data_IF_548461104336
#
_entry.id   IF_548461104336
#
_cell.length_a   1.000
_cell.length_b   1.000
_cell.length_c   1.000
_cell.angle_alpha   90.00
_cell.angle_beta   90.00
_cell.angle_gamma   90.00
#
_symmetry.space_group_name_H-M   'P 1'
#
loop_
_entity.id
_entity.type
_entity.pdbx_description
1 polymer ?
#
# COMPACT_ATOMS: atom_id res chain seq x y z
N UNK A 1 -3.93 -37.37 -12.37
CA UNK A 1 -5.18 -36.21 -12.80
C UNK A 1 -5.01 -35.05 -11.91
N UNK A 2 -3.81 -34.41 -11.35
CA UNK A 2 -3.79 -33.60 -10.21
C UNK A 2 -2.21 -32.33 -10.71
N UNK A 3 -2.51 -31.92 -12.03
CA UNK A 3 -1.80 -30.97 -12.42
C UNK A 3 -2.21 -29.93 -13.60
N UNK A 4 -3.58 -29.20 -13.61
CA UNK A 4 -3.75 -28.76 -14.43
C UNK A 4 -4.63 -27.44 -13.48
N UNK A 5 -4.97 -27.33 -12.58
CA UNK A 5 -5.29 -26.55 -12.06
C UNK A 5 -4.76 -25.52 -11.09
N UNK A 6 -2.98 -25.52 -10.78
CA UNK A 6 -2.41 -24.24 -10.31
C UNK A 6 -1.96 -23.47 -11.32
N UNK A 7 -2.42 -24.28 -12.76
CA UNK A 7 -1.89 -22.78 -13.84
C UNK A 7 -3.22 -21.55 -14.40
N UNK A 8 -4.38 -21.69 -13.92
CA UNK A 8 -5.21 -20.94 -13.50
C UNK A 8 -5.55 -19.78 -12.82
N UNK A 9 -4.88 -20.05 -11.67
CA UNK A 9 -4.87 -19.21 -10.42
C UNK A 9 -3.86 -17.67 -11.10
N UNK A 10 -2.66 -18.05 -11.49
CA UNK A 10 -1.84 -16.72 -11.55
C UNK A 10 -1.88 -16.22 -13.25
N UNK A 11 -3.18 -15.94 -14.16
CA UNK A 11 -3.37 -15.49 -15.23
C UNK A 11 -4.54 -14.20 -15.04
N UNK A 12 -5.41 -14.69 -13.79
CA UNK A 12 -6.16 -13.68 -13.80
C UNK A 12 -6.38 -12.30 -12.78
N UNK A 13 -5.04 -12.03 -12.13
CA UNK A 13 -4.89 -11.22 -11.45
C UNK A 13 -4.26 -9.90 -12.09
N UNK A 14 -3.18 -10.15 -13.24
CA UNK A 14 -2.81 -9.03 -13.74
C UNK A 14 -3.76 -7.92 -14.69
N UNK A 15 -4.70 -8.61 -15.32
CA UNK A 15 -5.48 -7.58 -16.66
C UNK A 15 -6.53 -6.75 -15.67
N UNK A 16 -6.65 -6.45 -14.23
CA UNK A 16 -7.82 -6.12 -13.74
C UNK A 16 -6.94 -4.64 -13.00
N UNK A 17 -5.98 -4.61 -13.02
CA UNK A 17 -5.06 -3.42 -12.63
C UNK A 17 -4.63 -2.69 -13.72
N UNK A 18 -4.41 -2.56 -14.86
CA UNK A 18 -4.07 -2.11 -16.09
C UNK A 18 -5.44 -1.09 -16.47
N UNK A 19 -6.44 -1.85 -16.17
CA UNK A 19 -7.72 -0.70 -16.60
C UNK A 19 -8.34 0.50 -16.00
N UNK A 20 -7.77 0.57 -14.53
CA UNK A 20 -8.00 1.66 -13.67
C UNK A 20 -7.32 2.73 -13.98
N UNK A 21 -6.03 2.58 -14.20
CA UNK A 21 -5.18 3.55 -14.21
C UNK A 21 -5.15 4.50 -15.51
N UNK A 22 -5.94 3.87 -16.67
CA UNK A 22 -6.02 4.20 -17.99
C UNK A 22 -7.27 5.47 -17.75
N UNK A 23 -8.31 4.96 -17.08
CA UNK A 23 -9.44 6.03 -17.21
C UNK A 23 -9.33 7.24 -16.70
N UNK A 24 -8.22 7.54 -15.93
CA UNK A 24 -8.16 8.65 -14.97
C UNK A 24 -7.45 9.71 -15.75
N UNK A 25 -6.72 9.26 -16.84
CA UNK A 25 -5.69 10.20 -17.29
C UNK A 25 -6.53 10.51 -18.61
N UNK A 26 -7.52 10.33 -19.10
CA UNK A 26 -8.39 10.91 -19.99
C UNK A 26 -9.63 11.92 -19.60
N UNK A 27 -9.67 11.99 -18.18
CA UNK A 27 -10.51 12.92 -17.77
C UNK A 27 -10.18 14.03 -17.14
N UNK A 28 -9.14 14.22 -17.28
CA UNK A 28 -7.98 15.92 -17.21
C UNK A 28 -8.19 16.73 -18.37
N UNK A 29 -8.11 16.50 -19.32
CA UNK A 29 -8.23 16.66 -21.22
C UNK A 29 -9.54 17.38 -21.41
N UNK A 30 -10.46 16.79 -20.85
CA UNK A 30 -11.90 17.24 -21.21
C UNK A 30 -12.30 18.29 -21.08
N UNK A 31 -11.99 18.97 -19.76
CA UNK A 31 -12.76 20.18 -19.12
C UNK A 31 -12.22 21.86 -19.41
N UNK A 32 -11.21 21.69 -20.59
CA UNK A 32 -10.98 23.18 -21.20
C UNK A 32 -12.01 24.20 -22.58
N UNK A 33 -13.04 23.21 -22.82
CA UNK A 33 -13.90 23.19 -23.80
C UNK A 33 -15.07 23.86 -23.92
N UNK A 34 -15.53 24.40 -22.96
CA UNK A 34 -17.00 24.86 -23.04
C UNK A 34 -17.42 26.27 -22.14
N UNK A 35 -16.66 27.75 -22.49
CA UNK A 35 -17.47 28.71 -21.97
C UNK A 35 -17.31 29.74 -22.96
N UNK A 36 -18.46 29.83 -23.84
CA UNK A 36 -18.42 31.12 -24.72
C UNK A 36 -18.60 32.37 -24.06
N UNK A 37 -18.11 32.78 -25.34
CA UNK A 37 -18.23 34.77 -24.64
C UNK A 37 -19.83 35.72 -24.78
N UNK A 38 -19.95 36.13 -23.37
CA UNK A 38 -20.77 36.95 -23.84
C UNK A 38 -20.24 38.81 -24.42
N UNK A 39 -21.47 39.00 -25.01
CA UNK A 39 -21.35 40.74 -26.09
C UNK A 39 -20.75 41.83 -25.12
N UNK A 40 -20.05 42.45 -25.21
CA UNK A 40 -19.96 44.00 -25.37
C UNK A 40 -20.68 44.76 -24.58
N UNK A 41 -21.02 45.76 -23.54
CA UNK A 41 -21.72 47.38 -23.49
C UNK A 41 -20.59 47.67 -22.66
N UNK A 42 -20.54 49.44 -23.47
CA UNK A 42 -19.57 50.14 -23.35
C UNK A 42 -19.41 50.36 -21.94
N UNK A 43 -17.81 50.10 -22.06
CA UNK A 43 -16.73 50.61 -21.18
C UNK A 43 -16.10 52.04 -20.26
N UNK A 44 -15.60 51.49 -19.72
CA UNK A 44 -15.15 53.17 -18.75
C UNK A 44 -13.32 52.79 -19.41
N UNK A 45 -13.04 53.85 -19.98
CA UNK A 45 -11.62 54.05 -19.90
C UNK A 45 -10.62 52.79 -19.79
N UNK A 46 -9.47 52.21 -21.00
CA UNK A 46 -8.24 51.42 -20.93
C UNK A 46 -7.51 51.41 -19.83
N UNK A 47 -7.58 51.19 -18.88
CA UNK A 47 -6.33 50.60 -17.60
C UNK A 47 -4.87 50.02 -18.58
N UNK A 48 -4.21 51.22 -18.03
CA UNK A 48 -2.68 50.47 -19.28
C UNK A 48 -3.06 48.90 -18.73
N UNK A 49 -2.98 48.40 -19.71
CA UNK A 49 -2.48 47.16 -20.16
C UNK A 49 -1.23 46.98 -20.14
N UNK A 50 -0.96 46.00 -18.30
CA UNK A 50 -0.07 46.00 -18.03
C UNK A 50 0.67 45.02 -19.25
N UNK A 51 1.97 45.21 -19.21
CA UNK A 51 2.91 44.17 -20.41
C UNK A 51 2.90 43.15 -19.87
N UNK A 52 2.19 42.24 -20.46
CA UNK A 52 2.66 40.63 -20.56
C UNK A 52 3.75 40.13 -19.58
N UNK A 53 4.07 39.97 -18.71
CA UNK A 53 5.07 39.69 -18.51
C UNK A 53 5.72 38.35 -18.59
N UNK A 54 6.76 38.06 -19.68
CA UNK A 54 7.35 37.08 -20.52
C UNK A 54 7.05 35.86 -18.97
N UNK A 55 6.44 34.73 -19.82
CA UNK A 55 6.68 33.26 -19.05
C UNK A 55 7.66 32.87 -18.39
N UNK A 56 7.73 32.13 -17.01
CA UNK A 56 9.65 32.18 -16.65
C UNK A 56 10.09 30.79 -17.31
N UNK A 57 10.66 30.93 -18.10
CA UNK A 57 11.58 29.52 -18.74
C UNK A 57 11.67 28.55 -17.65
N UNK A 58 11.49 27.26 -18.67
CA UNK A 58 11.76 25.92 -17.57
C UNK A 58 12.97 25.97 -17.39
N UNK A 59 13.11 25.10 -16.17
CA UNK A 59 14.78 24.77 -15.61
C UNK A 59 15.17 23.98 -16.53
N UNK A 60 16.37 24.60 -17.17
CA UNK A 60 17.76 24.71 -17.68
C UNK A 60 18.41 23.14 -17.12
N UNK A 61 19.25 22.59 -18.50
CA UNK A 61 20.02 21.59 -19.08
C UNK A 61 19.73 20.27 -18.25
N UNK A 62 18.11 20.20 -17.46
CA UNK A 62 17.58 19.03 -16.84
C UNK A 62 18.59 17.78 -17.50
N UNK A 63 19.12 16.92 -16.41
CA UNK A 63 20.07 15.74 -16.76
C UNK A 63 20.06 15.36 -15.57
N UNK A 64 20.52 13.91 -15.80
CA UNK A 64 21.02 12.71 -14.85
C UNK A 64 22.52 12.94 -14.55
N UNK A 65 22.68 12.89 -13.46
CA UNK A 65 24.25 12.89 -13.15
C UNK A 65 24.59 11.85 -12.48
N UNK A 66 23.73 11.11 -11.68
CA UNK A 66 24.15 9.53 -11.15
C UNK A 66 23.12 8.30 -11.38
N UNK A 67 23.26 7.21 -11.96
CA UNK A 67 22.06 5.99 -12.18
C UNK A 67 22.60 4.89 -10.89
N UNK A 68 21.70 4.59 -10.45
CA UNK A 68 21.85 3.43 -9.70
C UNK A 68 20.80 2.37 -10.34
N UNK A 69 20.71 1.56 -9.05
CA UNK A 69 19.86 -0.08 -9.26
C UNK A 69 17.97 0.72 -8.94
N UNK A 70 18.04 1.68 -7.54
CA UNK A 70 16.89 2.34 -7.52
C UNK A 70 17.25 3.47 -7.06
N UNK A 71 18.05 4.65 -7.82
CA UNK A 71 17.89 5.44 -7.49
C UNK A 71 18.37 6.68 -8.88
N UNK A 72 18.21 7.65 -8.72
CA UNK A 72 18.36 8.34 -10.04
C UNK A 72 18.76 9.84 -9.79
N UNK A 73 19.81 10.36 -9.71
CA UNK A 73 19.98 11.53 -9.21
C UNK A 73 20.03 12.80 -10.45
N UNK A 74 19.16 13.88 -10.09
CA UNK A 74 19.26 14.49 -11.56
C UNK A 74 19.85 16.02 -10.90
N UNK A 75 19.75 16.75 -11.81
CA UNK A 75 20.82 18.37 -11.57
C UNK A 75 19.90 18.99 -13.09
N UNK A 76 19.69 20.56 -12.54
CA UNK A 76 18.79 21.63 -13.28
C UNK A 76 19.72 22.57 -13.62
N UNK A 77 19.90 23.74 -14.54
CA UNK A 77 20.19 25.38 -13.98
C UNK A 77 18.76 25.59 -13.48
N UNK A 78 18.84 26.57 -12.68
CA UNK A 78 18.57 27.33 -11.77
C UNK A 78 17.60 28.66 -12.69
N UNK A 79 16.17 28.55 -12.24
CA UNK A 79 15.24 29.52 -13.18
C UNK A 79 14.97 31.05 -12.98
N UNK A 80 15.33 31.93 -13.50
CA UNK A 80 15.35 33.28 -13.55
C UNK A 80 13.77 33.45 -13.35
N UNK A 81 13.68 33.59 -12.64
CA UNK A 81 12.20 34.15 -11.88
C UNK A 81 12.46 36.17 -11.41
N UNK A 82 11.71 36.23 -12.03
CA UNK A 82 11.79 37.95 -11.48
C UNK A 82 11.01 38.19 -10.27
N UNK A 83 10.26 37.31 -9.74
CA UNK A 83 9.85 37.44 -8.23
C UNK A 83 10.80 36.27 -7.15
N UNK A 84 11.05 37.10 -6.21
CA UNK A 84 12.13 36.59 -5.10
C UNK A 84 12.23 35.23 -4.58
N UNK A 85 11.03 34.90 -4.70
CA UNK A 85 10.77 33.26 -4.21
C UNK A 85 9.74 32.24 -4.60
N UNK A 86 10.26 31.22 -4.67
CA UNK A 86 9.70 29.90 -5.61
C UNK A 86 10.52 29.06 -4.87
N UNK A 87 9.13 27.69 -5.21
CA UNK A 87 9.99 26.06 -4.84
C UNK A 87 9.75 25.58 -6.34
N UNK A 88 10.92 24.53 -6.51
CA UNK A 88 10.68 23.80 -7.50
C UNK A 88 9.88 22.78 -6.86
N UNK A 89 8.98 22.27 -8.22
CA UNK A 89 8.21 20.96 -7.86
C UNK A 89 8.78 19.71 -8.58
N UNK A 90 9.20 19.15 -8.81
CA UNK A 90 9.39 17.76 -8.88
C UNK A 90 9.19 16.51 -8.83
N UNK A 91 8.87 15.53 -10.00
CA UNK A 91 7.88 14.33 -10.03
C UNK A 91 8.75 13.41 -11.34
N UNK A 92 8.06 11.90 -10.44
CA UNK A 92 9.06 11.39 -11.94
C UNK A 92 7.39 10.19 -11.46
N UNK A 93 7.72 9.21 -12.60
CA UNK A 93 6.35 8.14 -12.72
C UNK A 93 6.54 7.13 -11.92
N UNK A 94 5.27 7.09 -11.11
CA UNK A 94 4.97 6.45 -10.11
C UNK A 94 5.79 7.21 -8.53
N UNK A 95 5.84 8.62 -8.69
CA UNK A 95 6.47 9.08 -7.54
C UNK A 95 5.52 10.11 -7.19
N UNK A 96 4.46 9.91 -6.01
CA UNK A 96 3.70 11.06 -5.71
C UNK A 96 3.73 11.11 -3.96
N UNK A 97 3.75 12.16 -3.29
CA UNK A 97 3.75 13.33 -3.97
C UNK A 97 5.20 14.08 -4.74
N UNK A 98 5.09 14.89 -5.37
CA UNK A 98 5.93 15.83 -5.96
C UNK A 98 7.22 16.30 -4.91
N UNK A 99 8.62 16.12 -5.23
CA UNK A 99 8.87 16.69 -3.95
C UNK A 99 8.78 17.95 -4.06
N UNK A 100 8.24 18.83 -3.35
CA UNK A 100 8.96 20.53 -3.06
C UNK A 100 10.43 21.12 -2.57
N UNK A 101 10.97 21.62 -3.22
CA UNK A 101 11.75 21.80 -3.43
C UNK A 101 12.39 23.34 -3.38
N UNK A 102 13.58 24.15 -2.07
CA UNK A 102 13.10 25.60 -2.09
C UNK A 102 14.52 25.62 -3.65
N UNK A 103 14.12 27.34 -4.09
CA UNK A 103 14.87 27.81 -4.84
C UNK A 103 16.37 27.89 -4.85
N UNK A 104 16.57 27.71 -4.16
CA UNK A 104 18.39 27.29 -4.10
C UNK A 104 18.82 26.06 -4.64
N UNK A 105 17.28 25.10 -4.50
CA UNK A 105 17.76 23.64 -4.85
C UNK A 105 18.31 23.57 -6.51
N UNK A 106 19.76 22.99 -6.70
CA UNK A 106 20.26 22.23 -8.44
C UNK A 106 20.07 20.93 -8.69
N UNK A 107 20.02 20.63 -7.40
CA UNK A 107 19.77 18.23 -7.69
C UNK A 107 18.56 17.98 -6.58
N UNK A 108 18.73 16.61 -7.42
CA UNK A 108 17.79 15.86 -6.33
C UNK A 108 18.10 14.30 -6.25
N UNK A 109 18.15 13.82 -5.48
CA UNK A 109 18.03 12.05 -6.04
C UNK A 109 16.86 11.30 -5.71
N UNK A 110 16.23 10.70 -6.84
CA UNK A 110 14.77 9.95 -6.47
C UNK A 110 15.30 8.28 -5.52
N UNK A 111 14.64 7.83 -4.99
CA UNK A 111 15.19 6.80 -4.33
C UNK A 111 14.05 5.71 -4.46
N UNK A 112 13.85 4.46 -3.75
CA UNK A 112 12.69 3.45 -3.99
C UNK A 112 12.55 3.45 -5.63
N UNK A 113 12.89 3.44 -6.56
CA UNK A 113 12.85 3.07 -8.11
C UNK A 113 12.52 1.59 -7.94
N UNK A 114 12.38 0.81 -8.76
CA UNK A 114 12.53 0.11 -9.40
C UNK A 114 13.77 -0.15 -10.63
N UNK A 115 14.46 -1.80 -10.68
CA UNK A 115 15.60 -1.79 -10.84
C UNK A 115 15.39 -2.35 -12.62
N UNK A 116 16.05 -1.54 -13.18
CA UNK A 116 16.38 -1.78 -14.78
C UNK A 116 14.80 -1.10 -15.31
N UNK A 117 14.10 -0.31 -14.40
CA UNK A 117 12.65 0.32 -15.26
C UNK A 117 12.81 1.92 -15.78
N UNK A 118 12.48 2.01 -16.41
CA UNK A 118 12.16 3.35 -17.43
C UNK A 118 11.17 4.15 -16.36
N UNK A 119 12.06 5.80 -16.30
CA UNK A 119 11.22 6.95 -16.06
C UNK A 119 11.02 8.14 -16.20
N UNK A 120 10.25 8.75 -16.36
CA UNK A 120 10.30 10.11 -17.01
C UNK A 120 10.03 11.09 -15.59
N UNK A 121 10.77 11.93 -15.74
CA UNK A 121 10.96 13.20 -14.28
C UNK A 121 10.92 14.26 -15.08
N UNK A 122 10.20 15.22 -14.45
CA UNK A 122 9.27 16.53 -14.57
C UNK A 122 9.93 17.75 -13.79
N UNK A 123 10.27 18.47 -14.22
CA UNK A 123 10.58 19.42 -13.03
C UNK A 123 9.82 20.88 -13.84
N UNK A 124 9.30 21.83 -13.25
CA UNK A 124 8.66 23.11 -12.87
C UNK A 124 9.03 24.04 -11.69
N UNK A 125 9.40 25.43 -12.00
CA UNK A 125 8.97 26.05 -10.92
C UNK A 125 7.96 26.22 -10.74
N UNK A 126 7.21 27.56 -9.69
CA UNK A 126 6.42 27.95 -8.94
C UNK A 126 6.30 29.24 -8.41
N UNK A 127 5.99 30.05 -8.64
CA UNK A 127 5.98 31.43 -7.46
C UNK A 127 5.06 31.38 -6.24
N UNK A 128 5.17 32.52 -5.15
CA UNK A 128 4.12 32.17 -4.09
C UNK A 128 3.16 33.05 -4.25
N UNK A 129 3.03 33.20 -5.78
CA UNK A 129 1.26 33.68 -6.17
C UNK A 129 0.86 32.25 -6.84
N UNK A 130 1.54 31.72 -6.90
CA UNK A 130 0.76 29.98 -7.84
C UNK A 130 1.15 29.76 -9.21
N UNK A 131 1.74 31.02 -9.89
CA UNK A 131 2.22 31.61 -11.09
C UNK A 131 3.73 29.74 -11.54
N UNK A 132 2.76 29.17 -12.72
CA UNK A 132 4.14 28.02 -12.91
C UNK A 132 5.41 28.66 -13.49
N UNK A 133 6.44 28.06 -13.83
CA UNK A 133 7.47 27.90 -15.14
C UNK A 133 6.72 27.02 -16.27
N UNK A 134 7.38 27.36 -17.36
CA UNK A 134 7.18 25.98 -18.17
C UNK A 134 8.28 25.04 -17.49
N UNK A 135 7.68 23.65 -18.26
CA UNK A 135 7.80 22.08 -17.55
C UNK A 135 9.17 21.74 -18.53
N UNK A 136 10.23 21.78 -17.77
CA UNK A 136 11.28 20.51 -18.09
C UNK A 136 11.29 18.73 -17.96
N UNK A 137 11.44 18.20 -18.77
CA UNK A 137 11.46 16.57 -19.15
C UNK A 137 12.49 16.17 -18.67
N UNK A 138 12.87 14.85 -18.86
CA UNK A 138 13.67 13.96 -19.07
C UNK A 138 13.56 12.55 -18.80
N UNK A 139 13.74 11.02 -19.78
CA UNK A 139 13.42 9.64 -19.96
C UNK A 139 15.07 9.41 -19.28
N UNK A 140 15.02 8.10 -18.69
CA UNK A 140 15.99 7.65 -18.37
C UNK A 140 15.73 5.97 -17.27
N UNK A 141 16.80 4.81 -17.78
CA UNK A 141 16.66 4.25 -16.98
C UNK A 141 17.52 3.66 -16.12
N UNK A 142 16.48 3.30 -14.80
CA UNK A 142 17.55 2.53 -13.70
C UNK A 142 18.50 1.52 -14.16
N UNK A 143 19.83 1.19 -13.44
CA UNK A 143 20.81 0.42 -13.56
C UNK A 143 19.79 -1.41 -13.12
N UNK A 144 20.50 -2.28 -13.62
CA UNK A 144 19.71 -3.08 -13.40
C UNK A 144 20.17 -3.84 -12.30
N UNK A 145 19.73 -5.09 -11.37
CA UNK A 145 19.90 -5.21 -9.92
C UNK A 145 20.23 -6.59 -10.17
N UNK A 146 20.99 -7.01 -9.85
CA UNK A 146 22.13 -8.53 -10.01
C UNK A 146 22.35 -9.03 -8.59
N UNK A 147 22.21 -8.27 -7.75
CA UNK A 147 22.86 -8.08 -6.19
C UNK A 147 21.68 -8.83 -5.37
N UNK A 148 21.67 -10.00 -4.54
CA UNK A 148 20.53 -9.78 -3.19
C UNK A 148 20.71 -8.87 -2.37
N UNK A 149 19.77 -8.21 -0.91
CA UNK A 149 19.75 -7.39 -0.38
C UNK A 149 21.09 -7.74 0.59
N UNK A 150 21.93 -7.37 1.45
CA UNK A 150 23.67 -7.64 1.60
C UNK A 150 23.35 -7.56 3.27
N UNK A 151 22.53 -6.90 3.97
CA UNK A 151 22.42 -7.13 5.20
C UNK A 151 21.17 -7.38 5.67
N UNK A 152 21.28 -8.59 7.07
CA UNK A 152 20.20 -9.19 7.80
C UNK A 152 19.41 -7.81 8.88
N UNK A 153 18.19 -8.10 8.67
CA UNK A 153 17.50 -6.95 9.10
C UNK A 153 17.22 -6.87 10.96
N UNK A 154 17.26 -5.75 11.93
CA UNK A 154 17.50 -6.65 13.09
C UNK A 154 15.68 -6.34 14.03
N UNK A 155 15.82 -7.16 14.19
CA UNK A 155 13.87 -7.44 14.56
C UNK A 155 13.94 -6.89 15.92
N UNK A 156 12.94 -6.10 16.21
CA UNK A 156 12.61 -6.52 18.03
C UNK A 156 11.30 -6.16 17.98
N UNK A 157 11.00 -6.96 18.91
CA UNK A 157 9.29 -7.09 19.77
C UNK A 157 9.29 -5.74 20.19
N UNK A 158 7.49 -5.20 20.12
CA UNK A 158 7.03 -4.20 20.06
C UNK A 158 5.91 -4.26 20.70
N UNK A 159 5.27 -5.25 20.64
CA UNK A 159 4.15 -5.79 21.98
C UNK A 159 3.83 -7.37 21.65
N UNK A 160 3.42 -7.60 23.02
CA UNK A 160 2.93 -9.41 23.04
C UNK A 160 1.87 -9.37 23.40
N UNK A 161 0.72 -10.14 23.20
CA UNK A 161 -0.06 -10.48 23.56
C UNK A 161 -0.29 -12.26 23.76
N UNK A 162 -1.56 -12.94 24.40
CA UNK A 162 -1.73 -14.12 24.57
C UNK A 162 -1.61 -14.73 23.27
N UNK A 163 -2.57 -14.60 21.91
CA UNK A 163 -2.53 -14.82 20.55
C UNK A 163 -1.77 -14.30 19.77
N UNK A 164 -0.73 -13.34 20.08
CA UNK A 164 -0.22 -12.37 19.01
C UNK A 164 0.98 -12.09 19.27
N UNK A 165 1.79 -11.50 18.36
CA UNK A 165 2.73 -10.77 19.07
C UNK A 165 3.32 -9.53 17.70
N UNK A 166 3.46 -8.39 18.06
CA UNK A 166 3.87 -7.43 17.08
C UNK A 166 5.16 -6.76 17.10
N UNK A 167 5.85 -7.32 15.88
CA UNK A 167 7.56 -6.92 15.70
C UNK A 167 8.26 -5.80 14.83
N UNK A 168 8.79 -5.07 14.78
CA UNK A 168 9.32 -4.18 14.09
C UNK A 168 10.71 -4.83 13.65
N UNK A 169 10.92 -4.24 12.40
CA UNK A 169 12.80 -4.15 12.48
C UNK A 169 13.05 -3.39 11.39
N UNK A 170 14.80 -3.52 11.70
CA UNK A 170 15.45 -2.29 10.56
C UNK A 170 15.64 -2.86 9.17
N UNK A 171 15.10 -1.68 8.37
CA UNK A 171 16.12 -2.02 6.64
C UNK A 171 16.94 -3.08 6.23
N UNK A 172 17.09 -3.79 5.38
CA UNK A 172 17.94 -4.16 5.15
C UNK A 172 18.58 -3.52 3.88
N UNK A 173 19.66 -3.41 3.49
CA UNK A 173 20.67 -2.78 2.30
C UNK A 173 20.65 -3.08 0.79
N UNK A 174 20.36 -2.49 0.05
CA UNK A 174 20.06 -3.30 -1.49
C UNK A 174 20.47 -2.00 -2.50
N UNK A 175 21.23 -1.19 -2.29
CA UNK A 175 21.78 -0.09 -3.21
C UNK A 175 20.81 0.73 -3.03
N UNK A 176 20.08 1.19 -2.50
CA UNK A 176 18.66 2.29 -2.34
C UNK A 176 17.64 1.48 -2.66
N UNK A 177 17.46 0.53 -3.34
CA UNK A 177 15.99 -0.57 -2.92
C UNK A 177 15.23 -0.27 -2.25
N UNK A 178 13.35 -0.78 -2.43
CA UNK A 178 12.60 -0.96 -1.24
C UNK A 178 12.90 -2.41 -1.52
N UNK A 179 12.70 -2.87 -0.27
CA UNK A 179 12.68 -4.75 -0.64
C UNK A 179 11.22 -4.57 0.53
N UNK A 180 10.92 -5.85 0.32
CA UNK A 180 9.82 -6.51 0.73
C UNK A 180 10.38 -7.17 1.85
N UNK A 181 9.29 -7.81 2.63
CA UNK A 181 9.95 -8.83 3.82
C UNK A 181 9.44 -10.33 3.61
N UNK A 182 10.37 -11.43 4.35
CA UNK A 182 9.90 -12.80 4.97
C UNK A 182 9.76 -12.54 6.32
N UNK A 183 8.68 -12.87 6.73
CA UNK A 183 8.61 -13.63 8.33
C UNK A 183 8.09 -14.46 8.42
N UNK A 184 8.93 -15.27 9.29
CA UNK A 184 9.26 -16.76 9.75
C UNK A 184 8.81 -16.94 10.99
N UNK A 185 8.28 -18.03 10.87
CA UNK A 185 7.74 -18.53 12.51
C UNK A 185 7.97 -19.76 12.85
N UNK A 186 9.10 -20.33 13.57
CA UNK A 186 8.76 -21.51 14.02
C UNK A 186 9.69 -22.37 13.15
N UNK A 187 10.38 -21.46 11.26
CA UNK A 187 10.98 -22.46 10.77
C UNK A 187 10.59 -21.90 9.30
N UNK A 188 9.02 -21.61 9.97
CA UNK A 188 8.13 -21.51 8.78
C UNK A 188 7.82 -20.49 8.18
N UNK A 189 7.95 -20.35 6.54
CA UNK A 189 7.17 -19.14 6.17
C UNK A 189 5.43 -18.70 6.45
N UNK A 190 5.48 -17.63 7.33
CA UNK A 190 4.75 -17.23 8.28
C UNK A 190 3.84 -15.83 7.07
N UNK A 191 4.68 -15.19 6.62
CA UNK A 191 3.58 -14.03 5.53
C UNK A 191 5.26 -13.72 4.56
N UNK A 192 4.58 -12.72 3.49
CA UNK A 192 5.60 -12.19 2.77
C UNK A 192 5.14 -10.41 2.54
N UNK A 193 5.58 -9.50 3.21
CA UNK A 193 5.14 -7.98 3.30
C UNK A 193 5.12 -7.28 1.91
N UNK A 194 4.31 -6.38 1.84
CA UNK A 194 4.60 -5.34 0.62
C UNK A 194 5.72 -4.82 0.81
N UNK A 195 6.43 -3.82 0.10
CA UNK A 195 7.78 -2.83 -0.29
C UNK A 195 7.62 -2.12 1.22
N UNK A 196 9.18 -2.20 1.88
CA UNK A 196 8.61 -1.37 2.73
C UNK A 196 7.83 -0.82 3.84
N UNK A 197 7.66 -2.27 4.26
CA UNK A 197 6.93 -2.45 5.12
C UNK A 197 7.74 -2.94 6.11
N UNK A 198 8.09 -2.66 7.43
CA UNK A 198 9.64 -2.91 8.73
C UNK A 198 8.38 -2.94 9.91
N UNK A 199 7.26 -3.53 9.77
CA UNK A 199 6.75 -4.14 11.14
C UNK A 199 5.41 -4.84 10.60
N UNK A 200 5.33 -5.74 11.52
CA UNK A 200 4.29 -6.99 11.14
C UNK A 200 3.33 -7.39 12.82
N UNK A 201 2.47 -7.41 12.75
CA UNK A 201 1.93 -8.11 14.07
C UNK A 201 1.50 -9.68 13.55
N UNK A 202 2.17 -10.78 14.28
CA UNK A 202 2.05 -11.89 13.96
C UNK A 202 0.86 -12.65 14.82
N UNK A 203 -0.19 -13.31 14.36
CA UNK A 203 -1.36 -13.71 14.75
C UNK A 203 -1.96 -15.71 14.84
N UNK A 204 -2.53 -15.75 16.03
CA UNK A 204 -3.07 -17.08 16.08
C UNK A 204 -1.70 -18.14 16.48
N UNK A 205 -0.93 -17.02 17.56
CA UNK A 205 0.34 -17.26 18.25
C UNK A 205 -0.87 -18.31 19.49
N UNK A 206 -0.45 -19.57 20.05
CA UNK A 206 -0.46 -20.49 21.01
C UNK A 206 -0.66 -19.37 22.13
N UNK A 207 -1.23 -19.16 23.19
CA UNK A 207 -0.60 -18.65 24.67
C UNK A 207 -0.16 -19.39 25.51
N UNK A 208 0.69 -18.35 25.67
CA UNK A 208 1.93 -18.97 26.87
C UNK A 208 3.15 -20.39 26.29
N UNK A 209 3.13 -19.74 25.18
CA UNK A 209 4.14 -20.90 24.16
C UNK A 209 5.00 -19.55 23.37
N UNK A 210 6.04 -20.54 23.90
CA UNK A 210 7.45 -19.75 23.13
C UNK A 210 7.54 -19.88 21.33
N UNK A 211 7.56 -18.82 20.74
CA UNK A 211 8.31 -18.98 19.39
C UNK A 211 9.13 -18.14 18.95
N UNK A 212 9.65 -18.95 17.94
CA UNK A 212 11.49 -18.41 17.07
C UNK A 212 10.96 -17.36 15.84
N UNK A 213 11.04 -16.44 16.03
CA UNK A 213 10.68 -15.45 14.61
C UNK A 213 12.37 -14.78 14.41
N UNK A 214 12.43 -15.25 12.86
CA UNK A 214 13.56 -14.52 11.92
C UNK A 214 12.99 -13.80 10.92
N UNK A 215 13.48 -12.68 10.22
CA UNK A 215 12.98 -11.92 9.54
C UNK A 215 14.13 -11.58 7.84
N UNK A 216 13.84 -11.91 6.85
CA UNK A 216 14.70 -11.43 5.67
C UNK A 216 14.11 -10.36 4.67
N UNK A 217 15.12 -9.64 4.04
CA UNK A 217 14.45 -8.54 3.09
C UNK A 217 14.90 -9.57 1.90
N UNK A 218 14.11 -9.12 0.42
CA UNK A 218 13.95 -9.64 -0.58
C UNK A 218 13.88 -8.84 -1.71
N UNK A 219 14.53 -8.27 -3.13
CA UNK A 219 14.79 -7.68 -3.72
C UNK A 219 13.12 -8.11 -4.54
N UNK A 220 12.95 -7.10 -5.82
CA UNK A 220 12.42 -7.19 -6.61
C UNK A 220 12.05 -8.30 -7.76
N UNK A 221 13.37 -9.28 -7.58
CA UNK A 221 13.88 -10.36 -8.05
C UNK A 221 14.05 -11.26 -7.79
N UNK A 222 13.19 -11.47 -6.26
CA UNK A 222 13.05 -12.44 -5.75
C UNK A 222 14.34 -12.77 -4.59
N UNK A 223 15.31 -11.98 -5.23
CA UNK A 223 16.71 -12.24 -4.76
C UNK A 223 16.65 -11.90 -3.28
N UNK A 224 16.62 -13.11 -1.83
CA UNK A 224 16.67 -13.06 -0.86
C UNK A 224 18.00 -13.01 -0.14
N UNK A 225 17.92 -11.93 1.05
CA UNK A 225 19.14 -11.56 1.85
C UNK A 225 19.09 -12.45 2.97
N UNK A 226 20.29 -12.18 3.47
CA UNK A 226 20.34 -13.19 4.99
C UNK A 226 19.10 -13.01 5.69
N UNK A 227 18.77 -14.08 6.60
CA UNK A 227 18.18 -13.93 7.60
C UNK A 227 18.37 -13.31 9.25
N UNK A 228 17.28 -12.54 9.68
CA UNK A 228 17.78 -11.79 11.00
C UNK A 228 18.73 -12.88 11.94
N UNK A 229 19.31 -12.64 13.04
CA UNK A 229 19.38 -13.15 14.28
C UNK A 229 17.89 -13.72 14.60
N UNK A 230 17.61 -15.31 15.10
CA UNK A 230 16.09 -15.26 15.95
C UNK A 230 15.82 -14.92 17.12
N UNK A 231 15.04 -14.32 17.22
CA UNK A 231 14.50 -12.80 18.70
C UNK A 231 13.28 -14.46 18.95
N UNK A 232 13.32 -14.66 20.43
CA UNK A 232 12.40 -15.57 20.74
C UNK A 232 11.29 -14.42 21.15
N UNK A 233 10.19 -15.01 21.12
CA UNK A 233 8.61 -14.09 21.50
C UNK A 233 8.08 -15.39 22.39
N UNK A 234 8.12 -15.16 23.70
CA UNK A 234 6.79 -16.04 24.52
C UNK A 234 5.58 -15.13 24.34
N UNK A 235 4.76 -15.71 24.04
CA UNK A 235 2.93 -15.41 24.19
C UNK A 235 2.68 -15.24 25.56
N UNK A 236 1.71 -14.30 26.02
CA UNK A 236 1.44 -14.48 27.63
C UNK A 236 0.48 -15.28 27.84
N UNK A 237 -0.06 -16.15 28.84
CA UNK A 237 -1.44 -16.88 29.26
C UNK A 237 -2.60 -15.82 29.01
N UNK A 238 -3.41 -16.90 28.93
CA UNK A 238 -4.88 -15.87 28.38
C UNK A 238 -5.25 -14.72 29.86
N UNK A 239 -6.28 -13.82 29.36
CA UNK A 239 -6.58 -13.20 30.83
C UNK A 239 -7.31 -14.23 31.81
N UNK A 240 -7.06 -14.39 32.99
CA UNK A 240 -7.27 -15.67 33.91
C UNK A 240 -9.16 -14.65 34.18
N UNK A 241 -8.94 -13.19 34.06
CA UNK A 241 -9.90 -12.15 34.58
C UNK A 241 -11.40 -12.08 33.85
N UNK A 242 -10.90 -12.70 32.06
CA UNK A 242 -12.24 -12.47 31.24
C UNK A 242 -12.54 -13.54 30.66
N UNK A 243 -13.50 -13.26 31.13
CA UNK A 243 -15.23 -13.86 31.26
C UNK A 243 -16.21 -13.92 30.06
N UNK A 244 -16.15 -12.74 29.66
CA UNK A 244 -16.89 -12.11 28.95
C UNK A 244 -16.97 -12.01 27.51
N UNK A 245 -17.65 -13.00 26.71
CA UNK A 245 -17.21 -13.57 25.08
C UNK A 245 -17.01 -11.49 24.72
N UNK A 246 -16.66 -11.69 23.39
CA UNK A 246 -17.08 -10.06 22.38
C UNK A 246 -18.52 -10.09 21.90
N UNK A 247 -18.89 -9.14 21.92
CA UNK A 247 -20.33 -9.08 21.53
C UNK A 247 -20.66 -9.77 19.90
N UNK A 248 -21.74 -10.53 19.53
CA UNK A 248 -22.06 -11.18 18.28
C UNK A 248 -21.85 -10.10 16.91
N UNK A 249 -21.53 -10.77 16.13
CA UNK A 249 -21.04 -9.93 14.87
C UNK A 249 -22.46 -9.48 14.58
N UNK A 250 -22.39 -7.94 13.95
CA UNK A 250 -23.93 -7.40 14.00
C UNK A 250 -24.22 -7.33 12.17
N UNK A 251 -25.16 -6.99 11.78
CA UNK A 251 -25.71 -6.30 10.48
C UNK A 251 -24.43 -7.77 9.37
N UNK A 252 -24.44 -8.67 9.46
CA UNK A 252 -24.04 -9.74 8.56
C UNK A 252 -24.49 -9.95 7.24
N UNK A 253 -24.14 -9.62 6.32
CA UNK A 253 -24.31 -9.60 5.33
C UNK A 253 -23.73 -10.30 3.94
N UNK A 254 -24.53 -11.03 3.34
CA UNK A 254 -23.67 -11.70 1.94
C UNK A 254 -24.41 -11.01 0.34
N UNK A 255 -23.98 -11.26 -0.26
CA UNK A 255 -23.97 -10.27 -1.38
C UNK A 255 -22.88 -11.32 -2.82
N UNK A 256 -23.68 -11.50 -3.44
CA UNK A 256 -23.34 -12.66 -4.73
C UNK A 256 -22.87 -11.61 -5.85
N UNK A 257 -22.13 -12.08 -6.58
CA UNK A 257 -21.69 -11.63 -8.05
C UNK A 257 -21.42 -12.26 -9.04
N UNK A 258 -21.02 -13.19 -8.97
CA UNK A 258 -21.00 -14.47 -10.04
C UNK A 258 -21.42 -16.06 -10.07
N UNK A 259 -20.89 -16.89 -9.99
CA UNK A 259 -21.88 -17.46 -10.39
C UNK A 259 -22.26 -18.94 -8.72
N UNK A 260 -21.20 -18.74 -8.44
CA UNK A 260 -20.61 -19.37 -7.06
C UNK A 260 -20.02 -18.48 -5.85
N UNK A 261 -19.40 -17.18 -6.75
CA UNK A 261 -18.83 -16.51 -5.71
C UNK A 261 -19.59 -15.34 -4.74
N UNK A 262 -19.18 -15.03 -3.66
CA UNK A 262 -19.99 -14.07 -3.06
C UNK A 262 -19.15 -13.56 -2.00
N UNK A 263 -19.58 -12.48 -1.74
CA UNK A 263 -18.36 -11.66 -0.19
C UNK A 263 -19.65 -11.60 0.78
N UNK A 264 -18.74 -11.21 1.97
CA UNK A 264 -19.29 -11.16 2.98
C UNK A 264 -18.76 -10.03 3.62
N UNK A 265 -19.76 -8.90 4.58
CA UNK A 265 -19.86 -7.88 5.50
C UNK A 265 -20.19 -8.19 6.63
N UNK A 266 -20.19 -7.74 7.70
CA UNK A 266 -20.45 -7.48 9.09
C UNK A 266 -19.83 -6.38 9.81
N UNK A 267 -20.82 -6.06 10.94
CA UNK A 267 -19.80 -4.91 11.55
C UNK A 267 -19.26 -5.49 12.85
N UNK A 268 -17.67 -5.75 12.85
CA UNK A 268 -17.01 -5.90 14.30
C UNK A 268 -17.56 -5.95 15.18
N UNK A 269 -17.13 -7.01 15.75
CA UNK A 269 -17.66 -7.20 17.58
C UNK A 269 -16.65 -5.97 18.35
N UNK A 270 -17.38 -6.02 19.39
CA UNK A 270 -16.40 -5.27 20.55
C UNK A 270 -16.37 -6.01 21.79
N UNK A 271 -15.09 -5.77 22.46
CA UNK A 271 -15.05 -6.50 24.19
C UNK A 271 -14.97 -5.58 25.16
N UNK A 272 -15.04 -6.41 26.36
CA UNK A 272 -14.25 -5.26 27.53
C UNK A 272 -12.76 -5.20 27.33
N UNK A 273 -12.62 -6.19 27.26
CA UNK A 273 -10.45 -7.18 27.83
C UNK A 273 -9.91 -6.57 26.16
N UNK A 274 -10.31 -6.73 25.16
CA UNK A 274 -9.62 -6.59 23.91
C UNK A 274 -9.81 -5.89 22.79
N UNK A 275 -8.79 -5.13 21.98
CA UNK A 275 -9.05 -4.66 21.03
C UNK A 275 -9.81 -5.20 20.36
N UNK A 276 -10.47 -4.29 19.20
CA UNK A 276 -11.07 -4.91 18.43
C UNK A 276 -10.51 -5.29 17.27
N UNK A 277 -9.24 -5.31 17.10
CA UNK A 277 -8.33 -6.02 16.11
C UNK A 277 -7.68 -7.29 16.30
N UNK A 278 -8.06 -7.50 17.42
CA UNK A 278 -7.41 -8.98 18.24
C UNK A 278 -8.51 -9.67 18.58
N UNK A 279 -9.40 -9.55 18.03
CA UNK A 279 -11.06 -10.40 18.07
C UNK A 279 -10.65 -10.96 16.54
N UNK A 280 -10.99 -12.57 17.18
CA UNK A 280 -10.53 -13.49 16.14
C UNK A 280 -12.21 -13.64 15.52
N UNK A 281 -12.56 -13.82 14.13
CA UNK A 281 -13.45 -14.42 13.59
C UNK A 281 -14.07 -15.62 12.45
N UNK A 282 -14.10 -16.67 13.63
CA UNK A 282 -14.21 -17.65 12.65
C UNK A 282 -15.74 -17.84 11.60
N UNK A 283 -15.56 -18.03 10.67
CA UNK A 283 -16.56 -17.94 9.39
C UNK A 283 -16.90 -19.25 9.05
N UNK A 284 -17.79 -19.42 9.10
CA UNK A 284 -18.59 -21.01 8.44
C UNK A 284 -19.52 -20.82 7.21
N UNK A 285 -19.10 -21.49 6.69
CA UNK A 285 -20.15 -21.90 4.99
C UNK A 285 -20.59 -23.32 5.51
N UNK A 286 -21.86 -23.60 5.53
CA UNK A 286 -22.55 -24.40 5.57
C UNK A 286 -22.21 -25.80 6.56
N UNK A 287 -21.98 -24.99 7.74
CA UNK A 287 -21.04 -25.97 8.53
C UNK A 287 -19.63 -26.41 9.02
N UNK A 288 -19.14 -25.92 7.60
CA UNK A 288 -17.38 -26.09 7.21
C UNK A 288 -16.91 -24.74 7.14
N UNK A 289 -15.51 -24.76 8.68
CA UNK A 289 -14.93 -23.75 8.69
C UNK A 289 -14.22 -23.32 7.30
N UNK A 290 -14.41 -22.19 6.90
CA UNK A 290 -13.77 -21.93 5.83
C UNK A 290 -12.79 -20.98 5.37
N UNK A 291 -12.51 -20.16 6.86
CA UNK A 291 -11.64 -18.82 6.89
C UNK A 291 -11.69 -18.15 8.34
N UNK A 292 -10.99 -17.58 9.19
CA UNK A 292 -10.42 -17.04 9.86
C UNK A 292 -9.86 -15.74 9.68
N UNK A 293 -10.76 -14.80 10.62
CA UNK A 293 -10.63 -13.36 10.07
C UNK A 293 -9.95 -12.44 11.80
N UNK A 294 -8.95 -11.49 11.49
CA UNK A 294 -9.07 -10.89 12.63
C UNK A 294 -9.19 -8.87 12.35
N UNK A 295 -9.83 -8.22 13.34
CA UNK A 295 -9.94 -7.03 13.45
C UNK A 295 -10.81 -7.02 11.93
N UNK A 296 -11.81 -7.68 11.45
CA UNK A 296 -12.13 -7.15 10.11
C UNK A 296 -13.77 -7.49 10.23
N UNK A 297 -14.56 -6.80 9.53
CA UNK A 297 -15.83 -7.32 8.97
C UNK A 297 -16.07 -7.43 7.55
N UNK A 298 -15.19 -7.79 6.89
CA UNK A 298 -15.20 -7.90 5.11
C UNK A 298 -14.24 -8.86 5.17
N UNK A 299 -14.72 -10.37 3.80
CA UNK A 299 -14.76 -10.84 3.32
C UNK A 299 -14.82 -10.84 1.84
N UNK A 300 -13.64 -10.72 0.16
CA UNK A 300 -14.25 -10.24 -0.58
C UNK A 300 -14.44 -10.98 -1.88
N UNK A 301 -14.39 -12.81 -0.91
CA UNK A 301 -14.40 -13.35 -2.22
C UNK A 301 -14.73 -15.22 -1.12
N UNK A 302 -15.66 -16.04 -1.23
CA UNK A 302 -15.83 -16.79 -0.71
C UNK A 302 -16.75 -18.24 -1.97
N UNK A 303 -16.36 -19.30 -2.01
CA UNK A 303 -17.40 -19.75 -3.28
C UNK A 303 -18.12 -20.66 -2.41
N UNK A 304 -19.62 -20.58 -2.52
CA UNK A 304 -20.67 -21.66 -1.84
C UNK A 304 -21.09 -22.69 -2.89
N UNK A 305 -21.58 -23.61 -2.74
CA UNK A 305 -22.50 -24.28 -3.43
C UNK A 305 -23.64 -24.05 -4.03
N UNK A 306 -24.32 -24.35 -5.49
CA UNK A 306 -25.94 -23.88 -6.03
C UNK A 306 -26.95 -24.56 -4.99
N UNK A 307 -28.11 -23.55 -4.95
CA UNK A 307 -28.80 -23.47 -3.92
C UNK A 307 -28.69 -22.59 -2.63
N UNK A 308 -29.46 -22.56 -1.68
CA UNK A 308 -29.14 -22.47 -0.30
C UNK A 308 -27.87 -22.76 0.28
N UNK A 309 -26.88 -21.36 0.49
CA UNK A 309 -25.78 -21.83 1.49
C UNK A 309 -26.29 -20.97 2.83
N UNK A 310 -25.59 -21.27 3.73
CA UNK A 310 -25.62 -20.59 5.52
C UNK A 310 -24.30 -20.75 5.44
N UNK A 311 -24.32 -19.56 6.32
CA UNK A 311 -23.08 -18.65 6.61
C UNK A 311 -23.26 -18.32 8.39
N UNK A 312 -22.15 -18.68 9.04
CA UNK A 312 -22.09 -18.43 10.59
C UNK A 312 -20.64 -17.38 10.48
N UNK A 313 -20.87 -16.69 11.33
CA UNK A 313 -19.79 -15.83 11.96
C UNK A 313 -19.61 -15.75 13.63
N UNK A 314 -18.79 -15.91 14.41
CA UNK A 314 -18.17 -16.58 15.38
C UNK A 314 -16.89 -15.31 15.83
N UNK A 315 -17.21 -14.61 16.61
CA UNK A 315 -16.65 -13.81 17.39
C UNK A 315 -15.69 -14.10 18.65
N UNK A 316 -14.64 -14.52 18.75
CA UNK A 316 -13.89 -14.86 20.01
C UNK A 316 -12.98 -14.03 20.31
N UNK A 317 -12.21 -13.88 21.74
CA UNK A 317 -11.77 -13.03 22.14
C UNK A 317 -10.51 -13.90 22.66
N UNK A 318 -9.50 -13.08 22.96
CA UNK A 318 -7.81 -13.42 23.09
C UNK A 318 -8.27 -14.42 24.82
N UNK A 319 -8.99 -14.39 25.24
CA UNK A 319 -9.12 -15.46 26.42
C UNK A 319 -9.86 -17.00 26.19
N UNK A 320 -10.73 -16.68 25.01
CA UNK A 320 -10.97 -18.22 24.32
C UNK A 320 -12.66 -17.76 24.56
N UNK A 321 -13.26 -16.98 24.50
CA UNK A 321 -14.68 -16.63 24.77
C UNK A 321 -15.21 -16.52 23.34
N UNK A 322 -16.19 -17.32 22.85
CA UNK A 322 -16.61 -17.20 21.80
C UNK A 322 -18.03 -16.57 21.77
N UNK A 323 -18.72 -15.63 20.76
CA UNK A 323 -19.84 -15.26 20.60
C UNK A 323 -20.58 -16.30 20.55
N UNK A 324 -21.87 -16.00 20.65
CA UNK A 324 -23.14 -16.65 19.98
C UNK A 324 -23.13 -16.74 18.11
N UNK A 325 -23.22 -17.21 17.40
CA UNK A 325 -22.99 -16.87 15.96
C UNK A 325 -24.30 -15.93 15.43
N UNK A 326 -23.78 -15.40 14.77
CA UNK A 326 -24.01 -14.41 13.75
C UNK A 326 -24.09 -15.27 12.16
N UNK A 327 -25.92 -15.49 11.86
CA UNK A 327 -26.45 -15.99 10.77
C UNK A 327 -26.83 -15.51 9.73
N UNK A 328 -26.40 -16.19 8.49
CA UNK A 328 -27.36 -15.25 6.90
C UNK A 328 -27.09 -16.18 6.03
N UNK A 329 -27.84 -16.07 5.22
CA UNK A 329 -28.44 -17.01 4.14
C UNK A 329 -28.25 -16.75 2.69
N UNK A 330 -27.77 -17.05 1.61
CA UNK A 330 -27.43 -16.61 0.09
C UNK A 330 -28.14 -17.83 -0.40
N UNK A 331 -29.12 -17.48 -1.51
CA UNK A 331 -28.99 -18.63 -2.57
C UNK A 331 -28.85 -18.47 -3.81
N UNK A 332 -27.68 -19.51 -4.46
CA UNK A 332 -26.48 -18.95 -5.52
C UNK A 332 -27.42 -19.66 -6.64
N UNK A 333 -26.84 -19.72 -7.76
CA UNK A 333 -27.66 -20.22 -9.08
C UNK A 333 -27.01 -21.46 -9.23
#
# INVERSE_FOLDING_TARGET
>A
MFKIEELRKNNRTSLFISSFAAQIAAMAVLLMMVLGSPAALGGPRPRPTATPRPDPHAPGNFRVTALGTCTVSVAWDPVNFTLEDFNYYLSGTNQAPPAVLPRTATSHTFTGLGAANEYWFFIYARDVTGRPSGQSQLVTRTLSDTSPPTTAPGVSVTEVGSNYASIAWTPAEDGGCLLSYEVWVNGSLYVQTGRNVLAYTIRFLQPATTNSVTVRGYDSRNQQGPFSNPVSITTLPPNPNDHTPPNTPANLQAFGYGDLEFQLWWTQSTDDFDRQENIRYDVYLNGHLEEVRFGSGFISSIYGVSGENTIEVIATDTAGNASPPATATIHLP
#
